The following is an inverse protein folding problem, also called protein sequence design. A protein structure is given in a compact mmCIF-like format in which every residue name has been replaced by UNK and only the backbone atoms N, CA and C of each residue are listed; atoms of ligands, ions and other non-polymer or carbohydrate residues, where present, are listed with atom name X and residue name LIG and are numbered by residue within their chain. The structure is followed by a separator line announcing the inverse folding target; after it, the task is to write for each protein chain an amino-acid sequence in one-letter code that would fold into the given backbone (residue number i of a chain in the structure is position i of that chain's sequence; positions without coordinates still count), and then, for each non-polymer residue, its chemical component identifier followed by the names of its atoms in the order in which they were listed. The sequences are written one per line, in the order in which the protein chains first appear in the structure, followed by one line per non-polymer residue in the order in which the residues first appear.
data_IF_218931004842
#
_entry.id   IF_218931004842
#
_cell.length_a   1.000
_cell.length_b   1.000
_cell.length_c   1.000
_cell.angle_alpha   90.00
_cell.angle_beta   90.00
_cell.angle_gamma   90.00
#
_symmetry.space_group_name_H-M   'P 1'
#
loop_
_entity.id
_entity.type
_entity.pdbx_description
1 polymer ?
#
# COMPACT_ATOMS: atom_id res chain seq x y z
N UNK A 1 -11.52 -3.43 -5.73
CA UNK A 1 -10.78 -3.09 -6.10
C UNK A 1 -10.66 -1.58 -7.04
N UNK A 2 -9.36 -0.93 -7.17
CA UNK A 2 -9.49 0.34 -7.55
C UNK A 2 -10.71 1.03 -8.55
N UNK A 3 -11.29 1.69 -8.56
CA UNK A 3 -12.07 2.35 -9.77
C UNK A 3 -11.27 2.16 -11.24
N UNK A 4 -12.09 1.30 -12.09
CA UNK A 4 -10.96 1.33 -13.23
C UNK A 4 -10.46 0.19 -13.71
N UNK A 5 -10.31 -0.78 -12.56
CA UNK A 5 -9.81 -2.41 -12.59
C UNK A 5 -10.96 -3.36 -12.57
N UNK A 6 -12.12 -2.59 -11.93
CA UNK A 6 -13.09 -3.85 -12.06
C UNK A 6 -14.29 -4.16 -13.38
N UNK A 7 -13.54 -3.65 -14.38
CA UNK A 7 -14.17 -3.69 -15.73
C UNK A 7 -14.18 -5.12 -16.50
N UNK A 8 -15.50 -5.57 -16.49
CA UNK A 8 -15.54 -6.61 -17.25
C UNK A 8 -15.83 -6.94 -18.84
N UNK A 9 -15.36 -5.52 -19.34
CA UNK A 9 -15.37 -4.91 -20.88
C UNK A 9 -13.46 -5.15 -21.21
N UNK A 10 -12.64 -4.96 -20.09
CA UNK A 10 -11.53 -5.19 -20.63
C UNK A 10 -10.44 -6.00 -19.99
N UNK A 11 -10.59 -7.36 -20.58
CA UNK A 11 -9.58 -8.85 -20.30
C UNK A 11 -8.80 -7.94 -19.34
N UNK A 12 -8.48 -8.91 -17.95
CA UNK A 12 -7.20 -8.21 -16.87
C UNK A 12 -6.13 -7.43 -17.60
N UNK A 13 -6.37 -6.65 -17.08
CA UNK A 13 -4.82 -5.62 -17.21
C UNK A 13 -3.74 -6.26 -16.62
N UNK A 14 -3.73 -6.19 -15.56
CA UNK A 14 -2.71 -6.17 -14.53
C UNK A 14 -2.65 -7.99 -14.95
N UNK A 15 -2.44 -8.60 -16.12
CA UNK A 15 -2.24 -10.13 -16.52
C UNK A 15 -0.77 -10.63 -15.05
N UNK A 16 -0.93 -11.87 -14.58
CA UNK A 16 -0.25 -12.41 -13.78
C UNK A 16 0.27 -11.89 -12.89
N UNK A 17 -0.14 -10.05 -12.46
CA UNK A 17 0.15 -9.57 -11.52
C UNK A 17 -1.04 -9.36 -10.57
N UNK A 18 -0.21 -8.99 -9.28
CA UNK A 18 -1.69 -8.62 -8.45
C UNK A 18 -1.85 -7.46 -7.62
N UNK A 19 -0.95 -6.52 -8.23
CA UNK A 19 -0.30 -5.04 -7.34
C UNK A 19 0.54 -4.10 -8.80
N UNK A 20 0.37 -2.97 -8.75
CA UNK A 20 1.40 -2.24 -9.92
C UNK A 20 2.65 -2.98 -9.45
N UNK A 21 3.55 -3.51 -10.74
CA UNK A 21 4.62 -3.97 -11.57
C UNK A 21 5.09 -3.34 -12.53
N UNK A 22 6.28 -3.42 -13.17
CA UNK A 22 6.84 -2.74 -13.91
C UNK A 22 6.74 -3.28 -15.45
N UNK A 23 5.57 -4.41 -15.50
CA UNK A 23 4.88 -5.12 -16.37
C UNK A 23 3.68 -4.42 -16.39
N UNK A 24 2.83 -3.65 -15.38
CA UNK A 24 1.31 -3.42 -15.28
C UNK A 24 1.51 -2.28 -16.53
N UNK A 25 0.48 -1.80 -16.98
CA UNK A 25 0.35 -1.14 -18.06
C UNK A 25 -0.46 0.25 -17.33
N UNK A 26 0.21 1.60 -17.70
CA UNK A 26 -0.36 2.62 -17.24
C UNK A 26 -1.24 3.11 -16.39
N UNK A 27 -2.78 2.60 -17.22
CA UNK A 27 -3.93 2.57 -17.04
C UNK A 27 -4.07 1.80 -15.48
N UNK A 28 -3.05 0.84 -15.37
CA UNK A 28 -3.64 0.39 -13.97
C UNK A 28 -2.70 1.40 -12.86
N UNK A 29 -1.10 1.68 -13.12
CA UNK A 29 -1.10 2.99 -12.23
C UNK A 29 -1.90 4.26 -11.70
N UNK A 30 -2.62 4.61 -12.73
CA UNK A 30 -3.05 5.68 -12.80
C UNK A 30 -4.66 4.85 -12.09
N UNK A 31 -5.11 3.88 -12.37
CA UNK A 31 -6.17 4.04 -11.54
C UNK A 31 -5.59 3.64 -9.77
N UNK A 32 -4.88 3.10 -9.33
CA UNK A 32 -3.98 3.14 -8.31
C UNK A 32 -3.94 4.56 -7.76
N UNK A 33 -3.14 5.24 -8.57
CA UNK A 33 -2.81 6.76 -7.87
C UNK A 33 -4.33 7.37 -7.96
N UNK A 34 -4.85 7.13 -8.67
CA UNK A 34 -6.34 7.50 -8.19
C UNK A 34 -7.07 7.61 -7.23
N UNK A 35 -7.14 6.37 -7.10
CA UNK A 35 -8.26 5.72 -6.05
C UNK A 35 -6.76 6.22 -4.54
N UNK A 36 -5.94 6.34 -4.68
CA UNK A 36 -5.33 6.49 -3.41
C UNK A 36 -5.85 8.44 -2.79
N UNK A 37 -5.87 8.96 -4.27
CA UNK A 37 -5.88 10.47 -3.93
C UNK A 37 -7.27 10.84 -3.32
N UNK A 38 -8.45 10.09 -4.12
CA UNK A 38 -9.39 9.81 -3.57
C UNK A 38 -9.61 9.85 -1.79
N UNK A 39 -9.33 8.48 -1.49
CA UNK A 39 -9.50 7.89 -0.38
C UNK A 39 -8.58 8.57 0.69
N UNK A 40 -7.69 9.17 0.47
CA UNK A 40 -6.47 9.88 1.26
C UNK A 40 -7.05 11.00 1.25
N UNK A 41 -7.71 11.91 0.12
CA UNK A 41 -8.69 13.38 0.44
C UNK A 41 -9.59 13.50 1.22
N UNK A 42 -10.36 11.76 0.97
CA UNK A 42 -10.87 12.12 1.88
C UNK A 42 -10.81 12.05 3.25
N UNK A 43 -10.17 10.68 3.42
CA UNK A 43 -9.52 10.89 5.18
C UNK A 43 -9.30 11.95 5.56
N UNK A 44 -8.46 12.56 5.08
CA UNK A 44 -8.21 14.13 5.31
C UNK A 44 -8.93 14.92 6.02
N UNK A 45 -10.33 15.45 4.95
CA UNK A 45 -11.22 16.15 5.30
C UNK A 45 -12.04 15.30 6.20
N UNK A 46 -12.41 14.30 6.22
CA UNK A 46 -13.05 13.77 7.60
C UNK A 46 -12.39 14.17 9.26
N UNK A 47 -11.08 13.76 8.64
CA UNK A 47 -10.19 14.34 10.32
C UNK A 47 -10.20 15.77 10.29
N UNK A 48 -10.66 16.43 9.48
CA UNK A 48 -10.66 17.98 9.58
C UNK A 48 -11.83 18.46 10.23
N UNK A 49 -12.92 17.56 10.07
CA UNK A 49 -14.43 18.10 10.54
C UNK A 49 -14.10 17.61 12.03
N UNK A 50 -13.24 16.68 12.43
CA UNK A 50 -13.58 15.82 13.64
C UNK A 50 -12.51 16.95 14.72
N UNK A 51 -11.44 17.37 14.13
CA UNK A 51 -10.29 17.50 15.03
C UNK A 51 -10.19 19.22 15.35
N UNK A 52 -10.15 19.83 16.30
CA UNK A 52 -9.81 20.80 16.64
C UNK A 52 -8.84 22.17 16.47
N UNK A 53 -8.97 23.15 16.18
CA UNK A 53 -7.99 23.90 15.48
C UNK A 53 -6.87 23.43 16.31
N UNK A 54 -5.41 23.57 15.86
CA UNK A 54 -4.21 23.20 17.02
C UNK A 54 -3.74 21.81 17.25
N UNK A 55 -5.45 20.85 17.17
CA UNK A 55 -5.29 19.49 17.35
C UNK A 55 -4.05 18.99 16.36
N UNK A 56 -3.75 17.92 16.65
CA UNK A 56 -2.36 17.13 16.26
C UNK A 56 -3.19 15.54 15.67
N UNK A 57 -2.59 15.03 14.59
CA UNK A 57 -3.09 13.96 14.29
C UNK A 57 -1.41 13.36 13.33
N UNK A 58 -0.99 12.25 13.98
CA UNK A 58 0.33 11.18 13.61
C UNK A 58 -0.21 10.15 12.67
N UNK A 59 0.16 9.79 11.66
CA UNK A 59 -0.36 8.69 10.76
C UNK A 59 1.25 8.20 10.60
N UNK A 60 1.16 6.50 10.47
CA UNK A 60 2.08 5.81 9.85
C UNK A 60 2.01 4.75 9.01
N UNK A 61 2.60 4.47 8.29
CA UNK A 61 2.16 3.84 6.87
C UNK A 61 3.05 3.54 6.07
N UNK A 62 2.52 2.02 5.41
CA UNK A 62 3.62 1.97 3.93
C UNK A 62 3.98 2.69 2.94
N UNK A 63 5.27 3.03 2.48
CA UNK A 63 4.89 3.76 1.68
C UNK A 63 6.10 3.68 0.44
N UNK A 64 6.63 4.62 -0.25
CA UNK A 64 7.79 4.14 -1.15
C UNK A 64 8.58 5.52 -1.12
N UNK A 65 10.24 5.38 -1.87
CA UNK A 65 10.94 6.52 -2.17
C UNK A 65 10.95 7.21 -3.44
N UNK A 66 11.04 6.11 -3.84
CA UNK A 66 10.67 6.44 -5.80
C UNK A 66 9.35 7.25 -5.86
N UNK A 67 9.66 7.88 -7.05
CA UNK A 67 8.12 9.20 -7.57
C UNK A 67 7.44 7.30 -8.24
N UNK A 68 8.36 6.84 -8.95
CA UNK A 68 7.65 5.52 -9.85
C UNK A 68 7.40 4.45 -9.13
N UNK A 69 5.99 4.07 -9.56
CA UNK A 69 5.40 3.01 -8.32
C UNK A 69 5.67 2.03 -8.69
N UNK A 70 6.26 1.48 -9.90
CA UNK A 70 6.46 0.26 -10.17
C UNK A 70 7.75 -0.40 -10.09
N UNK A 71 8.72 0.24 -9.18
CA UNK A 71 9.94 0.36 -8.43
C UNK A 71 9.79 -1.02 -7.37
N UNK A 72 10.92 -1.30 -7.00
CA UNK A 72 10.83 -2.54 -6.13
C UNK A 72 10.63 -2.11 -5.09
N UNK A 73 10.90 -0.79 -4.66
CA UNK A 73 11.28 -0.16 -3.07
C UNK A 73 9.38 -0.15 -2.69
N UNK A 74 8.70 -1.06 -2.03
CA UNK A 74 7.47 -0.69 -0.67
C UNK A 74 6.74 -1.55 -0.72
N UNK A 75 6.54 -2.57 -2.26
CA UNK A 75 5.54 -2.92 -2.17
C UNK A 75 5.89 -5.01 -3.31
N UNK A 76 7.38 -4.94 -3.13
CA UNK A 76 7.93 -5.99 -3.73
C UNK A 76 7.41 -7.36 -3.43
N UNK A 77 6.86 -7.58 -2.33
CA UNK A 77 6.24 -9.25 -1.93
C UNK A 77 4.73 -9.35 -2.33
N UNK A 78 4.00 -8.47 -3.43
CA UNK A 78 3.35 -8.39 -3.78
C UNK A 78 3.49 -9.80 -5.73
N UNK A 79 4.56 -8.80 -5.88
CA UNK A 79 5.37 -9.29 -6.89
C UNK A 79 5.61 -10.83 -6.49
N UNK A 80 5.94 -11.22 -5.84
CA UNK A 80 6.79 -12.56 -4.93
C UNK A 80 5.55 -13.48 -4.86
N UNK A 81 4.13 -12.73 -4.00
CA UNK A 81 2.74 -13.67 -4.01
C UNK A 81 2.37 -13.82 -5.25
N UNK A 82 2.26 -13.35 -6.49
CA UNK A 82 2.05 -13.41 -7.83
C UNK A 82 2.53 -14.38 -8.21
N UNK A 83 3.86 -14.59 -7.90
CA UNK A 83 4.68 -15.83 -8.50
C UNK A 83 4.05 -16.92 -8.08
N UNK A 84 4.08 -16.91 -6.60
CA UNK A 84 3.65 -17.84 -6.11
C UNK A 84 2.13 -18.54 -5.96
N UNK A 85 0.66 -17.56 -6.30
CA UNK A 85 -0.16 -17.84 -6.96
C UNK A 85 -0.21 -18.13 -8.67
N UNK A 86 1.02 -17.81 -9.49
CA UNK A 86 0.90 -18.54 -10.69
C UNK A 86 1.81 -20.01 -10.75
N UNK A 87 2.27 -20.17 -9.68
CA UNK A 87 2.59 -21.54 -9.26
C UNK A 87 1.56 -22.35 -9.08
N UNK A 88 0.88 -22.25 -8.70
CA UNK A 88 -0.73 -22.64 -8.40
C UNK A 88 -1.33 -22.98 -9.81
N UNK A 89 -1.30 -21.98 -10.05
CA UNK A 89 -2.31 -21.98 -11.95
C UNK A 89 -1.25 -22.86 -12.75
N UNK A 90 -0.30 -22.75 -12.66
CA UNK A 90 0.26 -24.49 -13.39
C UNK A 90 0.52 -25.60 -13.02
N UNK A 91 0.31 -25.53 -11.27
CA UNK A 91 -0.19 -27.31 -10.61
C UNK A 91 -1.58 -27.24 -10.64
N UNK A 92 -2.62 -26.37 -11.70
CA UNK A 92 -3.91 -26.63 -11.97
C UNK A 92 -4.86 -26.28 -10.49
N UNK A 93 -4.28 -25.82 -9.41
CA UNK A 93 -4.97 -25.70 -7.87
C UNK A 93 -5.79 -24.67 -8.46
N UNK A 94 -5.69 -23.45 -9.20
CA UNK A 94 -6.22 -22.31 -9.17
C UNK A 94 -6.32 -21.68 -10.80
N UNK A 95 -7.66 -21.10 -11.02
CA UNK A 95 -7.32 -20.38 -12.47
C UNK A 95 -6.66 -18.99 -13.18
N UNK A 96 -6.01 -18.96 -13.68
CA UNK A 96 -5.36 -18.07 -14.14
C UNK A 96 -5.92 -16.59 -14.29
N UNK A 97 -7.13 -16.42 -14.31
CA UNK A 97 -8.66 -15.59 -14.86
C UNK A 97 -8.46 -15.21 -13.20
N UNK A 98 -8.83 -15.53 -12.17
CA UNK A 98 -8.72 -15.55 -10.62
C UNK A 98 -7.62 -14.79 -10.28
N UNK A 99 -6.27 -15.48 -10.33
CA UNK A 99 -5.33 -13.98 -10.32
C UNK A 99 -5.20 -13.03 -11.18
N UNK A 100 -5.62 -12.83 -12.30
CA UNK A 100 -5.40 -12.07 -13.59
C UNK A 100 -6.46 -10.59 -12.63
N UNK A 101 -7.83 -11.22 -12.38
CA UNK A 101 -8.80 -10.35 -11.68
C UNK A 101 -8.59 -10.14 -10.24
N UNK A 102 -7.68 -10.82 -9.83
CA UNK A 102 -7.15 -9.72 -8.23
C UNK A 102 -6.33 -8.74 -8.42
N UNK A 103 -6.74 -8.04 -7.40
CA UNK A 103 -6.16 -6.80 -7.78
C UNK A 103 -5.71 -5.93 -5.88
N UNK A 104 -4.82 -5.75 -5.49
CA UNK A 104 -4.72 -5.94 -3.98
C UNK A 104 -5.35 -4.56 -3.71
N UNK A 105 -5.84 -4.47 -2.45
CA UNK A 105 -6.87 -2.98 -2.52
C UNK A 105 -5.62 -2.03 -1.23
N UNK A 106 -4.80 -2.21 -1.92
CA UNK A 106 -3.71 -1.24 -1.00
C UNK A 106 -2.55 -0.06 -2.38
N UNK A 107 -2.23 0.95 -1.89
CA UNK A 107 -1.15 1.98 -2.60
C UNK A 107 -0.37 2.44 -0.99
N UNK A 108 1.20 1.88 -2.15
CA UNK A 108 1.98 2.43 -0.82
C UNK A 108 2.41 3.77 -1.69
N UNK A 109 2.14 5.43 -1.22
CA UNK A 109 2.38 6.64 -1.74
C UNK A 109 3.77 6.46 -1.35
N UNK A 110 3.95 7.67 -2.38
CA UNK A 110 5.54 8.28 -2.27
C UNK A 110 5.29 9.66 -1.25
N UNK A 111 6.28 10.46 -0.98
CA UNK A 111 6.85 11.45 0.19
C UNK A 111 5.90 12.83 -0.74
N UNK A 112 5.62 13.33 -1.90
CA UNK A 112 5.65 14.02 -3.22
C UNK A 112 3.82 13.73 -2.46
N UNK A 113 3.40 12.21 -3.24
CA UNK A 113 2.07 12.41 -3.69
C UNK A 113 1.19 12.64 -2.13
N UNK A 114 1.92 12.49 -1.35
CA UNK A 114 1.31 12.97 0.46
C UNK A 114 1.31 14.09 0.54
N UNK A 115 2.39 15.10 0.43
CA UNK A 115 2.35 16.36 0.45
C UNK A 115 1.67 17.11 -0.18
N UNK A 116 1.30 16.62 -1.52
CA UNK A 116 0.33 16.89 -2.86
C UNK A 116 -1.12 17.23 -2.44
N UNK A 117 -1.57 15.96 -1.49
CA UNK A 117 -2.73 15.76 -1.31
C UNK A 117 -2.92 15.99 0.07
N UNK A 118 -2.60 16.12 0.56
CA UNK A 118 -2.31 17.45 1.92
C UNK A 118 -2.49 18.63 1.76
N UNK A 119 -1.85 19.17 0.61
CA UNK A 119 -1.52 20.60 0.51
C UNK A 119 -3.10 21.08 -0.06
N UNK A 120 -3.58 20.28 -1.14
CA UNK A 120 -4.92 20.28 -1.92
C UNK A 120 -5.67 20.36 -1.10
N UNK A 121 -6.27 19.49 -0.39
CA UNK A 121 -7.36 19.47 0.88
C UNK A 121 -7.12 20.62 1.34
N UNK A 122 -6.03 21.02 1.94
CA UNK A 122 -5.66 22.13 2.67
C UNK A 122 -6.17 22.32 4.06
N UNK A 123 -6.40 21.47 5.17
CA UNK A 123 -6.92 21.55 6.43
C UNK A 123 -5.96 21.73 7.21
N UNK A 124 -4.95 20.51 7.06
CA UNK A 124 -3.78 20.54 7.76
C UNK A 124 -2.10 21.01 7.15
N UNK A 125 -1.62 21.52 8.61
CA UNK A 125 -0.40 21.69 8.46
C UNK A 125 0.60 20.00 8.80
N UNK A 126 1.73 20.15 7.80
CA UNK A 126 2.63 19.13 7.71
C UNK A 126 3.65 19.86 8.86
N UNK A 127 3.90 19.44 9.98
CA UNK A 127 4.79 19.84 10.81
C UNK A 127 5.82 18.70 10.90
N UNK A 128 5.95 17.45 10.24
CA UNK A 128 7.12 16.78 10.23
C UNK A 128 6.71 15.66 9.15
N UNK A 129 7.61 14.88 8.11
CA UNK A 129 6.97 13.66 7.73
C UNK A 129 8.60 12.76 7.65
N UNK A 130 8.63 11.99 7.86
CA UNK A 130 9.95 11.00 8.03
C UNK A 130 9.81 9.87 7.59
N UNK A 131 11.00 9.20 6.90
CA UNK A 131 10.88 7.98 6.41
C UNK A 131 11.56 7.12 7.24
N UNK A 132 11.04 5.81 7.56
CA UNK A 132 12.01 4.78 8.57
C UNK A 132 11.98 3.46 7.48
N UNK A 133 13.35 2.86 7.50
CA UNK A 133 13.08 1.44 6.84
C UNK A 133 13.27 0.77 7.72
N UNK A 134 12.89 -0.43 7.21
CA UNK A 134 12.44 -1.59 8.49
C UNK A 134 12.71 -3.19 7.48
N UNK A 135 13.50 -3.71 7.93
CA UNK A 135 13.94 -5.38 7.27
C UNK A 135 12.66 -5.90 7.22
N UNK A 136 12.73 -6.25 6.31
CA UNK A 136 11.32 -7.54 5.70
C UNK A 136 10.75 -8.20 6.95
N UNK A 137 11.93 -9.21 6.87
CA UNK A 137 12.35 -10.14 8.08
C UNK A 137 12.37 -9.88 10.00
N UNK A 138 12.05 -8.20 10.34
CA UNK A 138 11.84 -7.54 10.94
C UNK A 138 13.17 -8.20 11.65
N UNK A 139 14.06 -8.18 10.96
CA UNK A 139 15.48 -7.93 11.66
C UNK A 139 16.20 -9.38 11.89
N UNK A 140 16.01 -10.16 11.46
CA UNK A 140 16.39 -12.05 11.59
C UNK A 140 17.63 -11.75 11.81
N UNK A 141 18.26 -12.78 12.97
CA UNK A 141 20.00 -13.32 12.84
C UNK A 141 20.15 -14.71 12.48
N UNK A 142 19.97 -14.32 10.70
CA UNK A 142 19.53 -15.76 10.13
C UNK A 142 21.06 -15.86 8.78
N UNK A 143 22.16 -16.83 8.66
CA UNK A 143 22.54 -17.60 8.16
C UNK A 143 21.96 -17.78 6.20
N UNK A 144 21.56 -16.66 5.63
CA UNK A 144 20.71 -16.93 4.60
C UNK A 144 21.70 -17.21 3.29
N UNK A 145 22.91 -17.55 3.70
CA UNK A 145 23.67 -18.45 2.08
C UNK A 145 23.17 -19.99 2.56
N UNK A 146 22.95 -20.51 3.65
CA UNK A 146 21.94 -22.12 3.53
C UNK A 146 20.43 -21.83 3.51
N UNK A 147 19.99 -23.05 3.19
CA UNK A 147 18.85 -23.51 2.82
C UNK A 147 17.96 -23.38 4.19
N UNK A 148 18.50 -23.61 5.55
CA UNK A 148 17.59 -24.13 6.25
C UNK A 148 17.54 -22.06 7.10
N UNK A 149 18.60 -21.45 6.60
CA UNK A 149 18.58 -19.44 7.00
C UNK A 149 17.49 -19.32 6.39
N UNK A 150 17.60 -19.25 4.81
CA UNK A 150 16.92 -18.84 3.80
C UNK A 150 15.25 -18.94 4.19
N UNK A 151 14.88 -20.66 4.38
CA UNK A 151 13.53 -21.02 5.09
C UNK A 151 12.90 -20.18 6.10
N UNK A 152 13.96 -19.96 7.28
CA UNK A 152 13.68 -19.27 8.45
C UNK A 152 13.09 -17.87 8.55
N UNK A 153 13.57 -17.16 7.40
CA UNK A 153 13.52 -15.91 6.77
C UNK A 153 12.25 -15.65 5.70
N UNK A 154 11.72 -16.34 4.89
CA UNK A 154 11.15 -17.06 4.34
C UNK A 154 9.88 -16.82 4.73
N UNK A 155 9.75 -17.84 5.63
CA UNK A 155 8.34 -18.13 6.54
C UNK A 155 7.88 -17.16 7.38
N UNK A 156 9.29 -16.43 8.20
CA UNK A 156 8.47 -15.14 8.77
C UNK A 156 8.05 -14.06 8.33
N UNK A 157 8.60 -13.84 7.24
CA UNK A 157 7.32 -12.92 6.27
C UNK A 157 6.43 -13.76 6.04
N UNK A 158 6.38 -14.51 5.26
CA UNK A 158 5.08 -15.16 4.84
C UNK A 158 4.35 -15.26 5.69
N UNK A 159 4.34 -15.79 7.28
CA UNK A 159 3.50 -15.90 8.26
C UNK A 159 2.93 -13.91 8.57
N UNK A 160 4.27 -13.09 8.65
CA UNK A 160 3.57 -11.78 8.85
C UNK A 160 2.34 -11.00 7.56
N UNK A 161 2.54 -11.37 5.94
CA UNK A 161 1.88 -11.52 4.84
C UNK A 161 0.34 -12.56 5.43
N UNK A 162 0.46 -13.42 5.24
CA UNK A 162 -0.53 -14.44 5.18
C UNK A 162 -1.59 -13.63 6.48
N UNK A 163 -1.33 -13.09 7.79
CA UNK A 163 -2.19 -12.61 8.31
C UNK A 163 -2.61 -11.28 7.68
N UNK A 164 -1.94 -10.46 6.67
CA UNK A 164 -2.67 -9.27 6.06
C UNK A 164 -3.82 -9.84 5.30
N UNK A 165 -3.27 -11.06 4.15
CA UNK A 165 -4.20 -10.98 3.00
C UNK A 165 -4.25 -12.28 3.09
N UNK A 166 -4.57 -13.44 3.68
CA UNK A 166 -5.38 -14.69 3.70
C UNK A 166 -6.89 -14.79 3.22
N UNK A 167 -7.47 -13.68 4.29
CA UNK A 167 -8.73 -13.52 4.26
C UNK A 167 -9.58 -12.83 2.72
N UNK A 168 -8.63 -12.08 2.36
CA UNK A 168 -8.67 -11.60 1.08
C UNK A 168 -8.73 -12.45 -0.39
N UNK A 169 -7.35 -13.72 -0.31
CA UNK A 169 -7.65 -14.45 -0.88
C UNK A 169 -8.86 -15.63 -1.05
N UNK A 170 -8.65 -15.46 0.08
CA UNK A 170 -10.09 -16.77 0.28
C UNK A 170 -11.32 -16.17 -0.03
N UNK A 171 -11.97 -15.07 0.59
CA UNK A 171 -12.71 -14.49 -0.44
C UNK A 171 -13.20 -14.83 -1.84
N UNK A 172 -11.64 -14.30 -2.24
CA UNK A 172 -11.88 -14.08 -4.29
C UNK A 172 -11.61 -15.75 -4.57
N UNK A 173 -10.51 -15.99 -4.03
CA UNK A 173 -10.41 -17.44 -4.93
C UNK A 173 -11.12 -18.99 -4.21
N UNK A 174 -11.30 -18.49 -3.39
CA UNK A 174 -12.44 -19.11 -2.52
C UNK A 174 -11.42 -20.66 -2.63
N UNK A 175 -10.34 -20.30 -1.83
CA UNK A 175 -9.31 -21.39 -1.56
C UNK A 175 -9.74 -21.87 0.15
N UNK A 176 -9.39 -23.34 -0.21
CA UNK A 176 -9.69 -24.42 1.18
C UNK A 176 -8.68 -23.95 2.03
N UNK A 177 -8.29 -24.22 3.24
CA UNK A 177 -7.04 -24.10 4.13
C UNK A 177 -5.82 -25.38 3.71
N UNK A 178 -5.98 -25.94 3.03
CA UNK A 178 -5.04 -27.06 2.64
C UNK A 178 -4.21 -26.14 1.36
N UNK A 179 -5.13 -25.19 0.30
CA UNK A 179 -4.33 -24.88 -0.54
C UNK A 179 -4.04 -23.35 -0.20
N UNK A 180 -4.50 -22.78 0.68
CA UNK A 180 -3.71 -21.36 0.99
C UNK A 180 -2.35 -22.18 1.85
N UNK A 181 -2.07 -23.02 2.75
CA UNK A 181 -0.91 -23.67 3.56
C UNK A 181 0.06 -23.59 2.13
N UNK A 182 -0.43 -24.96 1.24
CA UNK A 182 0.89 -24.77 -0.02
C UNK A 182 0.75 -23.08 -0.40
N UNK A 183 0.28 -22.29 -0.96
CA UNK A 183 0.65 -21.20 -1.20
C UNK A 183 1.72 -20.55 -0.72
N UNK A 184 1.10 -20.26 0.54
CA UNK A 184 2.03 -19.43 2.03
C UNK A 184 3.40 -20.70 2.15
N UNK A 185 3.42 -21.92 1.55
CA UNK A 185 4.92 -22.56 1.76
C UNK A 185 5.89 -22.66 0.83
N UNK A 186 5.13 -22.45 -0.60
CA UNK A 186 5.81 -21.69 -2.18
C UNK A 186 6.27 -19.99 -1.93
N UNK A 187 4.88 -19.55 -1.53
CA UNK A 187 5.58 -17.67 -0.83
C UNK A 187 6.74 -17.79 -0.07
N UNK A 188 6.88 -18.74 0.83
CA UNK A 188 8.10 -19.04 2.05
C UNK A 188 9.34 -18.72 1.41
N UNK A 189 9.49 -19.87 0.35
CA UNK A 189 10.35 -20.46 -0.26
C UNK A 189 11.16 -19.16 -1.18
N UNK A 190 9.88 -19.01 -2.17
CA UNK A 190 10.64 -17.81 -3.09
C UNK A 190 10.58 -16.27 -2.46
N UNK A 191 9.93 -15.96 -1.30
CA UNK A 191 10.65 -15.37 -0.17
C UNK A 191 12.41 -15.23 0.17
N UNK A 192 12.63 -16.43 0.73
CA UNK A 192 13.46 -16.72 1.40
C UNK A 192 14.99 -16.62 0.56
N UNK A 193 14.71 -17.01 -0.99
CA UNK A 193 15.39 -17.13 -1.98
C UNK A 193 15.89 -15.74 -2.60
N UNK A 194 14.64 -14.64 -2.52
CA UNK A 194 14.83 -13.01 -2.79
C UNK A 194 15.98 -12.50 -1.43
N UNK A 195 15.45 -13.12 -0.56
CA UNK A 195 16.64 -12.55 0.85
C UNK A 195 17.89 -12.86 0.44
N UNK A 196 18.23 -14.02 0.09
CA UNK A 196 19.43 -14.31 0.15
C UNK A 196 20.04 -13.54 -0.45
N UNK A 197 19.66 -13.29 -1.53
CA UNK A 197 20.26 -12.30 -2.65
C UNK A 197 20.44 -10.80 -2.52
N UNK A 198 19.11 -10.16 -1.75
CA UNK A 198 19.32 -8.74 -1.73
C UNK A 198 18.38 -8.52 -0.32
N UNK A 199 18.99 -7.68 0.28
CA UNK A 199 18.41 -7.29 1.67
C UNK A 199 17.40 -5.85 1.30
N UNK A 200 16.31 -6.13 1.77
CA UNK A 200 15.00 -5.61 1.36
C UNK A 200 14.48 -4.92 2.39
N UNK A 201 14.16 -3.65 2.46
CA UNK A 201 13.36 -2.91 3.28
C UNK A 201 11.95 -2.47 3.45
N UNK A 202 11.26 -2.27 4.06
CA UNK A 202 9.65 -1.35 4.03
C UNK A 202 10.29 -0.17 4.24
N UNK A 203 9.68 0.92 3.69
CA UNK A 203 9.50 2.35 3.79
C UNK A 203 8.53 2.25 4.54
N UNK A 204 8.49 2.93 5.97
CA UNK A 204 7.31 3.11 6.67
C UNK A 204 7.46 4.68 6.38
N UNK A 205 6.29 5.69 6.22
CA UNK A 205 6.31 6.97 6.49
C UNK A 205 5.60 7.11 7.89
N UNK A 206 6.33 8.39 8.70
CA UNK A 206 5.58 8.77 9.77
C UNK A 206 5.48 10.71 9.86
N UNK A 207 3.75 10.73 9.56
CA UNK A 207 3.47 11.99 9.66
C UNK A 207 2.79 12.90 10.61
N UNK A 208 3.51 14.17 11.29
CA UNK A 208 2.77 14.72 11.90
C UNK A 208 1.88 16.01 11.18
N UNK A 209 0.90 16.02 11.40
CA UNK A 209 -0.21 16.80 10.85
C UNK A 209 -0.42 18.08 12.56
N UNK A 210 -1.07 19.58 12.12
CA UNK A 210 -1.85 20.17 12.80
C UNK A 210 -2.87 20.49 12.17
N UNK A 211 -3.61 20.78 12.46
CA UNK A 211 -5.41 20.78 12.51
C UNK A 211 -5.16 22.69 12.01
N UNK A 212 -5.40 23.41 11.34
CA UNK A 212 -5.46 24.82 10.99
C UNK A 212 -6.34 25.27 11.84
N UNK A 213 -6.43 26.29 12.46
CA UNK A 213 -7.61 27.07 12.63
C UNK A 213 -7.95 27.61 11.55
N UNK A 214 -9.47 27.28 11.52
CA UNK A 214 -10.25 27.81 10.50
C UNK A 214 -9.99 29.45 10.15
N UNK A 215 -9.85 30.38 9.06
CA UNK A 215 -10.00 31.65 9.14
C UNK A 215 -11.17 31.97 9.56
N UNK A 216 -11.31 32.55 10.92
CA UNK A 216 -12.58 33.13 11.12
C UNK A 216 -11.92 34.61 9.97
N UNK A 217 -13.74 34.60 9.18
CA UNK A 217 -13.73 36.07 8.49
C UNK A 217 -14.01 36.94 9.29
N UNK A 218 -12.88 37.95 9.78
CA UNK A 218 -13.46 39.23 10.53
C UNK A 218 -14.10 40.19 9.03
N UNK A 219 -14.90 39.36 8.78
CA UNK A 219 -15.87 40.43 7.42
C UNK A 219 -17.01 40.59 8.90
N UNK A 220 -16.87 41.64 9.79
CA UNK A 220 -18.05 42.46 10.59
C UNK A 220 -17.91 43.72 9.60
N UNK A 221 -18.61 44.30 8.55
CA UNK A 221 -18.84 45.24 7.82
C UNK A 221 -18.04 46.72 8.34
N UNK A 222 -17.67 47.35 7.46
CA UNK A 222 -17.55 48.62 7.94
C UNK A 222 -19.12 49.75 7.98
N UNK A 223 -19.49 50.46 8.98
CA UNK A 223 -20.15 51.12 8.60
C UNK A 223 -19.83 52.73 9.56
N UNK A 224 -19.39 53.40 8.87
CA UNK A 224 -18.99 54.75 9.50
C UNK A 224 -20.29 55.44 8.53
N UNK A 225 -21.24 56.07 9.88
CA UNK A 225 -21.99 57.37 9.72
C UNK A 225 -22.10 58.04 11.02
N UNK A 226 -21.37 58.79 10.87
CA UNK A 226 -21.81 60.14 11.59
C UNK A 226 -22.76 60.68 12.54
N UNK A 227 -22.50 61.47 13.69
CA UNK A 227 -23.69 62.77 14.28
C UNK A 227 -24.61 61.85 15.55
N UNK A 228 -24.23 62.44 16.46
CA UNK A 228 -24.16 64.14 17.51
C UNK A 228 -22.69 64.13 18.44
#
# INVERSE_FOLDING_TARGET
VPVGLESYAVKHLNKGKVYISKSSPQSVVNAYSSQFQTDFSQFIKSRSQELVPGGRMVLSFLGRKSVDPTTEDGCYQWELLAEALMSLVKEGLIEEDKVASFNAPYYAPCAEELKVEILKEGSFIIDRLEAFEVDWDGGAVADTHNEQGKMMVGERVAKTIRAVVESMLESHFRLGQDTMDVLFIKFAEIVGNHLSKTRTKYVNFVISLVRKASHINLEAQPTDVFLF
#
